data_IF_846192651459
#
_entry.id   IF_846192651459
#
_cell.length_a   1.000
_cell.length_b   1.000
_cell.length_c   1.000
_cell.angle_alpha   90.00
_cell.angle_beta   90.00
_cell.angle_gamma   90.00
#
_symmetry.space_group_name_H-M   'P 1'
#
loop_
_entity.id
_entity.type
_entity.pdbx_description
1 polymer ?
#
# COMPACT_ATOMS: atom_id res chain seq x y z
N UNK A 1 12.42 7.66 6.98
CA UNK A 1 11.00 8.42 7.48
C UNK A 1 10.81 7.55 8.83
N UNK A 2 9.70 8.16 9.78
CA UNK A 2 9.65 7.26 11.24
C UNK A 2 8.11 6.28 10.95
N UNK A 3 8.85 5.08 11.22
CA UNK A 3 7.92 4.11 11.34
C UNK A 3 6.84 4.39 12.19
N UNK A 4 5.47 3.68 11.23
CA UNK A 4 4.27 3.94 11.87
C UNK A 4 3.75 5.24 11.19
N UNK A 5 4.37 6.15 10.35
CA UNK A 5 4.22 7.28 9.63
C UNK A 5 3.44 6.90 8.31
N UNK A 6 2.62 8.11 7.85
CA UNK A 6 1.63 8.08 6.52
C UNK A 6 2.37 9.18 5.47
N UNK A 7 3.07 8.65 4.58
CA UNK A 7 3.74 9.00 3.33
C UNK A 7 2.83 9.56 1.81
N UNK A 8 3.28 10.08 1.38
CA UNK A 8 3.38 10.02 -0.08
C UNK A 8 4.70 9.88 -0.83
N UNK A 9 4.30 9.00 -1.71
CA UNK A 9 5.07 8.53 -2.90
C UNK A 9 5.05 9.44 -4.24
N UNK A 10 6.47 9.72 -4.69
CA UNK A 10 6.51 10.71 -5.48
C UNK A 10 5.75 9.91 -7.32
N UNK A 11 4.88 10.77 -7.99
CA UNK A 11 4.65 9.91 -8.92
C UNK A 11 6.02 9.19 -9.92
N UNK A 12 7.02 9.33 -9.86
CA UNK A 12 8.59 9.04 -10.34
C UNK A 12 8.68 7.46 -10.11
N UNK A 13 8.00 7.22 -8.76
CA UNK A 13 8.42 5.61 -8.44
C UNK A 13 7.75 4.82 -9.04
N UNK A 14 6.50 5.10 -9.49
CA UNK A 14 5.37 4.63 -10.13
C UNK A 14 5.59 4.32 -11.89
N UNK A 15 6.03 5.47 -12.22
CA UNK A 15 6.71 5.67 -13.53
C UNK A 15 7.98 5.11 -13.79
N UNK A 16 8.89 4.92 -13.30
CA UNK A 16 10.49 3.61 -13.20
C UNK A 16 9.80 2.58 -13.24
N UNK A 17 8.59 1.94 -12.29
CA UNK A 17 8.67 0.34 -12.06
C UNK A 17 7.38 0.23 -12.95
N UNK A 18 6.83 0.83 -13.44
CA UNK A 18 5.88 0.89 -14.70
C UNK A 18 4.81 -0.37 -14.40
N UNK A 19 4.48 -0.70 -12.98
CA UNK A 19 3.83 -2.35 -12.89
C UNK A 19 2.08 -1.74 -12.96
N UNK A 20 1.66 -2.73 -13.84
CA UNK A 20 0.10 -2.33 -14.01
C UNK A 20 -0.72 -3.00 -12.41
N UNK A 21 0.11 -3.35 -11.37
CA UNK A 21 -0.71 -4.37 -10.41
C UNK A 21 -0.84 -3.37 -9.28
N UNK A 22 0.28 -2.53 -9.07
CA UNK A 22 0.27 -1.59 -7.69
C UNK A 22 -0.62 -0.80 -7.95
N UNK A 23 -1.14 -0.14 -6.85
CA UNK A 23 -2.17 0.56 -6.42
C UNK A 23 -1.47 1.96 -6.57
N UNK A 24 -2.58 2.59 -7.92
CA UNK A 24 -2.25 3.62 -8.60
C UNK A 24 -1.97 4.89 -8.01
N UNK A 25 -1.34 5.86 -7.58
CA UNK A 25 -0.89 6.70 -6.85
C UNK A 25 -1.79 8.20 -6.79
N UNK A 26 -2.74 8.01 -7.60
CA UNK A 26 -3.65 8.81 -7.45
C UNK A 26 -3.08 10.61 -7.90
N UNK A 27 -1.87 10.89 -8.57
CA UNK A 27 -1.50 11.97 -8.69
C UNK A 27 -0.53 12.66 -7.12
N UNK A 28 -0.09 11.44 -6.48
CA UNK A 28 0.33 12.08 -5.18
C UNK A 28 -0.98 11.78 -4.53
N UNK A 29 -2.05 11.46 -4.37
CA UNK A 29 -2.94 11.57 -3.39
C UNK A 29 -3.07 10.79 -2.27
N UNK A 30 -2.32 9.18 -2.79
CA UNK A 30 -2.60 8.08 -2.13
C UNK A 30 -1.48 7.66 -0.89
N UNK A 31 -2.17 8.05 0.27
CA UNK A 31 -1.02 7.34 1.44
C UNK A 31 -0.80 5.98 1.82
N UNK A 32 0.56 6.11 2.12
CA UNK A 32 1.34 5.01 2.19
C UNK A 32 1.96 5.23 3.31
N UNK A 33 1.21 3.52 4.27
CA UNK A 33 2.16 3.52 5.40
C UNK A 33 3.11 3.00 5.34
N UNK A 34 3.97 3.34 6.26
CA UNK A 34 5.10 2.82 6.44
C UNK A 34 5.22 1.73 7.65
N UNK A 35 5.76 0.61 6.97
CA UNK A 35 5.27 -0.97 7.95
C UNK A 35 6.51 -1.08 8.82
N UNK A 36 7.65 -1.03 7.99
CA UNK A 36 9.19 -1.86 8.51
C UNK A 36 9.96 -1.37 7.09
N UNK A 37 11.35 -1.82 7.49
CA UNK A 37 12.75 -1.17 6.94
C UNK A 37 13.55 -2.18 7.15
N UNK A 38 13.68 -2.87 5.57
CA UNK A 38 15.24 -3.53 5.67
C UNK A 38 16.58 -3.40 5.75
N UNK A 39 16.98 -3.02 6.85
CA UNK A 39 18.02 -2.72 7.17
C UNK A 39 19.38 -2.83 6.34
N UNK A 40 19.30 -4.16 5.91
CA UNK A 40 20.50 -4.41 5.08
C UNK A 40 20.50 -4.29 3.82
N UNK A 41 19.03 -3.77 3.21
CA UNK A 41 19.39 -2.93 1.72
C UNK A 41 18.54 -1.84 1.52
N UNK A 42 18.29 -0.86 2.85
CA UNK A 42 17.87 0.19 2.57
C UNK A 42 16.33 0.26 2.03
N UNK A 43 15.87 -0.69 1.79
CA UNK A 43 14.18 -1.09 1.43
C UNK A 43 13.17 -0.74 2.62
N UNK A 44 12.30 -0.02 2.19
CA UNK A 44 11.18 0.62 3.53
C UNK A 44 9.99 -0.47 2.71
N UNK A 45 9.35 -0.47 3.73
CA UNK A 45 8.21 -1.34 3.19
C UNK A 45 6.83 -0.49 3.45
N UNK A 46 5.94 -0.57 2.32
CA UNK A 46 5.16 0.64 2.61
C UNK A 46 3.51 -0.07 2.04
N UNK A 47 2.93 0.39 2.81
CA UNK A 47 1.25 0.16 2.28
C UNK A 47 0.17 0.69 1.44
N UNK A 48 -0.21 0.33 0.31
CA UNK A 48 -1.11 1.67 -0.02
C UNK A 48 -2.37 1.64 0.53
N UNK A 49 -3.03 2.56 1.17
CA UNK A 49 -4.04 2.73 1.63
C UNK A 49 -5.58 2.58 0.71
N UNK A 50 -6.42 2.90 1.08
CA UNK A 50 -7.72 3.03 0.32
C UNK A 50 -9.01 3.41 0.94
N UNK A 51 -9.96 4.08 0.67
CA UNK A 51 -10.89 4.94 1.23
C UNK A 51 -12.29 4.25 0.96
N UNK A 52 -12.18 3.08 -0.11
CA UNK A 52 -13.04 1.98 -0.61
C UNK A 52 -13.79 1.11 0.41
N UNK A 53 -14.12 1.56 1.54
CA UNK A 53 -14.15 0.80 2.93
C UNK A 53 -15.51 -0.93 2.35
N UNK A 54 -16.48 -0.34 1.90
CA UNK A 54 -17.20 -1.61 1.55
C UNK A 54 -16.63 -2.29 0.73
N UNK A 55 -15.62 -1.80 -0.07
CA UNK A 55 -15.13 -2.79 -0.81
C UNK A 55 -14.15 -3.88 -0.35
N UNK A 56 -13.34 -3.29 0.51
CA UNK A 56 -12.40 -4.06 1.34
C UNK A 56 -12.94 -4.98 2.67
N UNK A 57 -14.06 -4.29 3.27
CA UNK A 57 -14.84 -5.10 4.16
C UNK A 57 -15.60 -6.67 3.15
N UNK A 58 -16.20 -6.51 2.14
CA UNK A 58 -16.86 -7.82 1.41
C UNK A 58 -15.65 -8.57 0.94
N UNK A 59 -14.11 -8.30 0.70
CA UNK A 59 -13.18 -9.03 0.80
C UNK A 59 -12.66 -9.78 1.81
N UNK A 60 -12.63 -9.08 2.99
CA UNK A 60 -12.68 -9.45 4.27
C UNK A 60 -13.61 -11.00 4.81
N UNK A 61 -14.80 -10.25 4.93
CA UNK A 61 -15.84 -11.41 5.10
C UNK A 61 -15.69 -12.93 4.12
N UNK A 62 -15.45 -12.37 2.48
CA UNK A 62 -15.68 -13.76 1.68
C UNK A 62 -14.15 -14.60 1.92
N UNK A 63 -12.88 -14.04 2.30
CA UNK A 63 -12.00 -14.35 2.71
C UNK A 63 -12.21 -15.16 4.32
N UNK A 64 -12.80 -14.59 5.22
CA UNK A 64 -12.96 -15.38 6.42
C UNK A 64 -13.83 -16.44 6.27
N UNK A 65 -15.38 -16.15 5.36
CA UNK A 65 -16.39 -17.71 5.08
C UNK A 65 -15.51 -18.52 4.54
N UNK A 66 -14.26 -18.41 3.73
CA UNK A 66 -13.43 -19.79 3.37
C UNK A 66 -12.19 -19.87 4.04
N UNK A 67 -12.51 -19.66 5.54
CA UNK A 67 -11.21 -20.07 6.18
C UNK A 67 -9.86 -19.49 6.01
N UNK A 68 -9.71 -18.50 5.04
CA UNK A 68 -8.31 -17.91 4.97
C UNK A 68 -8.33 -16.67 4.71
N UNK A 69 -7.99 -16.51 6.30
CA UNK A 69 -8.19 -15.03 6.74
C UNK A 69 -6.47 -14.24 6.06
#
# INVERSE_FOLDING_TARGET
MKKTGFYIIKDKFFEDMSDPYLKGNKAGNRPHYYCFEDTSRGIYWMIPLSSQIDKYKRIVEKKEKAGKP
#
